data_IF_649017246670
#
_entry.id   IF_649017246670
#
_cell.length_a   1.000
_cell.length_b   1.000
_cell.length_c   1.000
_cell.angle_alpha   90.00
_cell.angle_beta   90.00
_cell.angle_gamma   90.00
#
_symmetry.space_group_name_H-M   'P 1'
#
loop_
_entity.id
_entity.type
_entity.pdbx_description
1 polymer ?
#
# COMPACT_ATOMS: atom_id res chain seq x y z
N UNK A 1 9.90 -9.56 -12.43
CA UNK A 1 10.28 -8.42 -12.46
C UNK A 1 10.55 -7.93 -11.21
N UNK A 2 11.44 -6.84 -10.46
CA UNK A 2 11.32 -5.82 -9.31
C UNK A 2 9.72 -5.25 -9.89
N UNK A 3 8.88 -4.63 -8.83
CA UNK A 3 7.64 -3.68 -8.72
C UNK A 3 8.27 -2.28 -9.21
N UNK A 4 7.98 -1.44 -9.48
CA UNK A 4 8.01 -0.06 -9.53
C UNK A 4 8.25 0.22 -7.68
N UNK A 5 8.40 1.83 -7.52
CA UNK A 5 8.09 2.26 -6.18
C UNK A 5 6.19 1.87 -5.60
N UNK A 6 6.52 1.58 -5.27
CA UNK A 6 4.55 1.65 -4.42
C UNK A 6 3.98 2.89 -4.68
N UNK A 7 2.51 2.62 -5.14
CA UNK A 7 1.52 3.80 -5.29
C UNK A 7 1.30 4.75 -3.72
N UNK A 8 1.64 5.72 -3.67
CA UNK A 8 1.14 6.84 -2.75
C UNK A 8 -0.24 6.52 -2.17
N UNK A 9 -0.67 6.99 -1.11
CA UNK A 9 -2.13 6.86 -0.85
C UNK A 9 -1.97 8.47 -0.30
N UNK A 10 -3.55 8.86 0.14
CA UNK A 10 -3.92 10.18 0.86
C UNK A 10 -3.95 9.81 1.92
N UNK A 11 -3.79 10.68 3.15
CA UNK A 11 -3.54 10.30 4.54
C UNK A 11 -2.71 8.95 5.30
N UNK A 12 -2.08 8.93 4.10
CA UNK A 12 -1.41 7.45 4.79
C UNK A 12 -0.10 6.94 3.73
N UNK A 13 0.71 6.34 4.37
CA UNK A 13 1.99 6.21 4.22
C UNK A 13 2.47 5.07 4.16
N UNK A 14 3.00 4.21 2.58
CA UNK A 14 3.63 2.84 1.99
C UNK A 14 4.81 2.59 2.92
N UNK A 15 4.75 0.93 3.81
CA UNK A 15 6.07 0.56 4.06
C UNK A 15 6.24 -0.54 3.25
N UNK A 16 8.00 -0.32 2.95
CA UNK A 16 8.41 -1.47 2.42
C UNK A 16 9.35 -1.61 2.58
N UNK A 17 10.13 -2.77 3.09
CA UNK A 17 11.30 -3.25 2.39
C UNK A 17 11.91 -3.25 1.30
N UNK A 18 11.59 -3.42 0.25
CA UNK A 18 12.17 -3.54 -1.20
C UNK A 18 11.07 -3.71 -2.02
N UNK A 19 11.23 -3.86 -3.35
CA UNK A 19 10.30 -3.70 -4.67
C UNK A 19 10.37 -5.53 -5.49
N UNK A 20 11.30 -6.00 -4.69
CA UNK A 20 11.50 -7.29 -5.76
C UNK A 20 10.81 -8.08 -5.58
N UNK A 21 10.50 -9.11 -6.84
CA UNK A 21 9.80 -10.02 -7.20
C UNK A 21 9.34 -10.67 -5.90
N UNK A 22 7.75 -10.88 -5.11
CA UNK A 22 6.96 -11.33 -4.15
C UNK A 22 7.41 -10.40 -2.54
N UNK A 23 8.26 -9.38 -3.12
CA UNK A 23 8.54 -8.33 -1.76
C UNK A 23 6.71 -7.94 -1.47
N UNK A 24 6.22 -7.43 -0.45
CA UNK A 24 5.04 -6.64 -0.13
C UNK A 24 5.56 -5.47 0.80
N UNK A 25 4.12 -4.20 0.30
CA UNK A 25 4.16 -3.48 1.08
C UNK A 25 2.67 -3.45 1.98
N UNK A 26 3.01 -2.39 3.33
CA UNK A 26 2.24 -2.40 3.87
C UNK A 26 1.81 -0.85 4.29
N UNK A 27 0.22 -0.58 4.22
CA UNK A 27 0.36 0.90 4.02
C UNK A 27 -0.53 1.13 5.17
N UNK A 28 -0.23 2.46 6.06
CA UNK A 28 -0.33 2.92 7.18
C UNK A 28 -1.11 3.95 7.31
N UNK A 29 -2.44 4.06 7.20
CA UNK A 29 -3.11 5.59 7.69
C UNK A 29 -2.95 6.00 8.96
N UNK A 30 -2.75 7.45 8.72
CA UNK A 30 -2.36 9.03 9.47
C UNK A 30 -3.23 8.56 10.90
N UNK A 31 -2.63 9.22 12.04
CA UNK A 31 -3.80 9.32 13.22
C UNK A 31 -4.37 9.71 12.86
N UNK A 32 -5.72 8.87 13.64
CA UNK A 32 -7.12 9.51 12.86
C UNK A 32 -8.43 9.15 11.62
N UNK A 33 -7.01 8.19 10.86
CA UNK A 33 -7.42 7.91 9.41
C UNK A 33 -7.76 5.96 9.27
N UNK A 34 -8.52 5.81 8.82
CA UNK A 34 -8.74 4.48 8.71
C UNK A 34 -8.76 3.77 7.57
N UNK A 35 -8.68 2.52 7.29
CA UNK A 35 -8.39 1.90 5.82
C UNK A 35 -10.02 1.75 4.87
N UNK A 36 -10.85 2.44 4.80
CA UNK A 36 -11.76 2.58 3.91
C UNK A 36 -12.74 1.28 3.16
N UNK A 37 -11.51 1.30 1.90
CA UNK A 37 -11.16 0.48 1.11
C UNK A 37 -10.09 0.15 0.47
N UNK A 38 -9.68 -1.04 -0.02
CA UNK A 38 -8.31 -1.58 -0.59
C UNK A 38 -8.25 -2.27 0.26
N UNK A 39 -6.71 -2.21 0.20
CA UNK A 39 -5.75 -3.94 0.88
C UNK A 39 -5.16 -3.17 1.83
N UNK A 40 -4.50 -3.28 2.79
CA UNK A 40 -3.52 -2.72 3.97
C UNK A 40 -2.40 -3.51 3.33
N UNK A 41 -2.00 -4.65 2.38
CA UNK A 41 -1.25 -5.37 1.89
C UNK A 41 -1.16 -5.38 0.63
N UNK A 42 -0.30 -4.95 -0.35
CA UNK A 42 -0.38 -5.17 -1.27
C UNK A 42 1.32 -6.23 -1.82
N UNK A 43 1.47 -7.27 -2.55
CA UNK A 43 2.46 -8.14 -3.12
C UNK A 43 2.92 -7.49 -4.29
N UNK A 44 4.11 -7.23 -4.50
CA UNK A 44 4.71 -7.42 -6.11
C UNK A 44 4.70 -8.82 -6.63
N UNK A 45 4.12 -8.50 -7.55
CA UNK A 45 4.03 -9.91 -8.48
C UNK A 45 4.16 -9.64 -9.85
N UNK A 46 5.61 -10.32 -11.04
CA UNK A 46 6.11 -9.55 -12.35
C UNK A 46 5.85 -8.45 -12.29
N UNK A 47 6.17 -7.44 -11.42
CA UNK A 47 6.58 -5.71 -11.73
C UNK A 47 5.36 -5.64 -11.43
N UNK A 48 4.28 -6.06 -11.29
CA UNK A 48 3.08 -5.35 -10.61
C UNK A 48 2.70 -5.26 -9.15
N UNK A 49 2.04 -4.33 -8.60
CA UNK A 49 1.93 -4.34 -7.29
C UNK A 49 0.12 -4.97 -7.12
N UNK A 50 -0.11 -6.13 -6.51
CA UNK A 50 -0.99 -6.90 -6.50
C UNK A 50 -1.68 -6.40 -5.37
N UNK A 51 -3.39 -6.48 -5.24
CA UNK A 51 -4.08 -5.83 -4.56
C UNK A 51 -4.47 -4.48 -5.18
N UNK A 52 -5.15 -4.05 -3.69
CA UNK A 52 -6.17 -2.75 -4.02
C UNK A 52 -5.40 -1.98 -3.20
N UNK A 53 -5.26 -0.65 -4.22
CA UNK A 53 -4.12 0.72 -2.78
C UNK A 53 -5.43 0.92 -2.04
N UNK A 54 -5.08 1.06 -0.79
CA UNK A 54 -5.66 1.22 0.32
C UNK A 54 -6.30 2.86 0.67
N UNK A 55 -8.07 3.47 0.63
CA UNK A 55 -8.27 4.61 0.80
C UNK A 55 -8.12 4.48 2.54
N UNK A 56 -7.53 6.05 2.57
CA UNK A 56 -7.64 6.17 4.20
C UNK A 56 -8.89 7.29 4.52
N UNK A 57 -9.56 7.07 5.03
CA UNK A 57 -10.92 7.83 5.23
C UNK A 57 -10.78 7.96 6.63
N UNK A 58 -10.81 9.62 7.17
CA UNK A 58 -10.87 10.28 8.37
C UNK A 58 -11.99 10.01 9.29
N UNK A 59 -12.33 9.25 10.14
CA UNK A 59 -13.73 9.32 10.98
C UNK A 59 -13.96 10.96 11.53
N UNK A 60 -14.82 11.31 10.88
CA UNK A 60 -14.86 13.07 10.93
C UNK A 60 -16.69 12.83 11.70
#
# INVERSE_FOLDING_TARGET
MPCSAPPSISYGSPSYSGTDHGSAVTYYCNVGYQIFRGSQRLTCSDGTWLGSTPLCVGNI
#
